data_IF_634617368524
#
_entry.id   IF_634617368524
#
_cell.length_a   1.000
_cell.length_b   1.000
_cell.length_c   1.000
_cell.angle_alpha   90.00
_cell.angle_beta   90.00
_cell.angle_gamma   90.00
#
_symmetry.space_group_name_H-M   'P 1'
#
loop_
_entity.id
_entity.type
_entity.pdbx_description
1 polymer ?
#
# COMPACT_ATOMS: atom_id res chain seq x y z
N UNK A 1 -6.40 1.82 -26.70
CA UNK A 1 -6.81 0.97 -26.07
C UNK A 1 -6.51 0.47 -24.82
N UNK A 2 -5.39 -0.82 -25.49
CA UNK A 2 -5.22 -1.89 -24.17
C UNK A 2 -4.26 -0.73 -22.90
N UNK A 3 -3.34 0.47 -23.50
CA UNK A 3 -2.55 1.05 -22.82
C UNK A 3 -3.59 2.08 -21.58
N UNK A 4 -4.33 2.40 -22.06
CA UNK A 4 -5.12 3.04 -21.19
C UNK A 4 -5.83 1.99 -20.03
N UNK A 5 -6.47 0.99 -20.13
CA UNK A 5 -6.85 -0.23 -19.61
C UNK A 5 -5.53 -0.53 -18.92
N UNK A 6 -4.41 -0.65 -18.66
CA UNK A 6 -3.46 -0.89 -18.07
C UNK A 6 -2.80 -0.37 -16.97
N UNK A 7 -3.07 1.30 -17.64
CA UNK A 7 -2.88 2.45 -16.37
C UNK A 7 -3.90 2.45 -15.72
N UNK A 8 -4.82 2.34 -15.64
CA UNK A 8 -6.30 2.30 -15.02
C UNK A 8 -5.78 0.93 -13.70
N UNK A 9 -5.84 -0.20 -14.41
CA UNK A 9 -5.33 -1.28 -13.42
C UNK A 9 -4.01 -1.23 -12.99
N UNK A 10 -2.75 -0.79 -13.54
CA UNK A 10 -1.80 -0.42 -12.42
C UNK A 10 -1.93 1.03 -10.77
N UNK A 11 -2.76 1.76 -11.65
CA UNK A 11 -3.40 2.84 -10.28
C UNK A 11 -4.27 2.23 -9.64
N UNK A 12 -5.54 1.09 -9.79
CA UNK A 12 -5.59 0.28 -8.98
C UNK A 12 -5.10 -0.16 -8.00
N UNK A 13 -4.34 -1.18 -8.57
CA UNK A 13 -3.55 -1.93 -7.86
C UNK A 13 -2.51 -1.09 -6.71
N UNK A 14 -1.89 0.17 -7.37
CA UNK A 14 -1.04 0.97 -6.44
C UNK A 14 -1.77 1.26 -5.53
N UNK A 15 -3.09 1.75 -5.22
CA UNK A 15 -4.01 1.92 -3.97
C UNK A 15 -4.48 0.78 -3.48
N UNK A 16 -4.54 -0.38 -4.20
CA UNK A 16 -4.44 -2.02 -3.13
C UNK A 16 -3.05 -1.86 -2.09
N UNK A 17 -2.27 -1.12 -2.41
CA UNK A 17 -0.53 -1.56 -1.81
C UNK A 17 -0.79 -0.69 -0.78
N UNK A 18 -1.51 0.46 -1.30
CA UNK A 18 -1.61 1.29 0.73
C UNK A 18 -2.64 0.81 1.74
N UNK A 19 -3.49 -0.14 1.11
CA UNK A 19 -4.60 -0.86 1.96
C UNK A 19 -3.81 -1.82 2.40
N UNK A 20 -3.01 -2.49 2.25
CA UNK A 20 -2.34 -3.57 2.78
C UNK A 20 -1.44 -3.00 3.90
N UNK A 21 -0.88 -2.21 3.89
CA UNK A 21 -0.39 -1.35 5.25
C UNK A 21 -1.48 -1.57 6.25
N UNK A 22 -2.99 -1.11 6.13
CA UNK A 22 -3.82 -1.31 7.42
C UNK A 22 -4.46 -2.32 7.65
N UNK A 23 -4.10 -3.64 6.88
CA UNK A 23 -4.22 -4.68 7.56
C UNK A 23 -3.43 -5.14 8.01
N UNK A 24 -2.07 -4.56 7.81
CA UNK A 24 -0.57 -5.11 8.73
C UNK A 24 -1.30 -4.39 10.35
N UNK A 25 -1.59 -3.26 9.94
CA UNK A 25 -2.40 -2.81 11.26
C UNK A 25 -2.81 -3.50 12.23
N UNK A 26 -4.02 -3.72 11.74
CA UNK A 26 -5.12 -4.61 12.05
C UNK A 26 -4.44 -5.92 12.52
N UNK A 27 -3.71 -6.62 12.01
CA UNK A 27 -3.07 -8.10 12.36
C UNK A 27 -1.82 -7.68 13.76
N UNK A 28 -1.50 -6.58 13.50
CA UNK A 28 -0.78 -6.23 14.66
C UNK A 28 -1.23 -6.07 16.19
N UNK A 29 -2.39 -5.06 15.71
CA UNK A 29 -3.38 -4.70 16.96
C UNK A 29 -3.75 -6.44 17.12
N UNK A 30 -4.31 -7.60 16.35
CA UNK A 30 -5.23 -8.58 17.02
C UNK A 30 -6.55 -8.42 16.49
N UNK A 31 -7.44 -7.29 16.23
CA UNK A 31 -8.28 -7.14 15.85
C UNK A 31 -8.79 -7.43 14.46
N UNK A 32 -8.45 -8.88 14.13
CA UNK A 32 -8.68 -9.09 12.53
C UNK A 32 -10.63 -9.34 12.20
N UNK A 33 -11.46 -9.18 13.42
CA UNK A 33 -12.84 -9.26 12.94
C UNK A 33 -13.16 -8.43 12.16
N UNK A 34 -12.67 -7.17 11.89
CA UNK A 34 -12.73 -6.06 11.32
C UNK A 34 -12.53 -6.16 9.82
N UNK A 35 -11.24 -6.74 9.44
CA UNK A 35 -11.02 -6.89 8.83
C UNK A 35 -11.71 -8.32 7.68
N UNK A 36 -12.53 -9.43 8.58
CA UNK A 36 -13.03 -10.47 7.89
C UNK A 36 -14.95 -9.46 7.43
N UNK A 37 -15.28 -8.58 8.27
CA UNK A 37 -16.43 -7.50 8.36
C UNK A 37 -16.24 -7.38 6.51
N UNK A 38 -14.76 -6.82 6.60
CA UNK A 38 -14.68 -5.60 5.16
C UNK A 38 -14.78 -6.83 4.14
N UNK A 39 -14.06 -7.90 4.27
CA UNK A 39 -14.01 -8.85 2.90
C UNK A 39 -15.59 -9.64 2.64
N UNK A 40 -16.12 -9.65 3.76
CA UNK A 40 -17.82 -9.73 3.55
C UNK A 40 -18.09 -8.94 2.79
N UNK A 41 -17.89 -7.69 2.91
CA UNK A 41 -18.70 -6.72 2.39
C UNK A 41 -18.19 -6.45 1.20
N UNK A 42 -16.78 -6.92 0.46
CA UNK A 42 -16.13 -6.87 -0.58
C UNK A 42 -17.29 -7.85 -1.47
N UNK A 43 -17.07 -9.15 -0.74
CA UNK A 43 -17.44 -9.73 -1.45
C UNK A 43 -18.98 -10.16 -2.16
N UNK A 44 -19.91 -9.77 -1.03
CA UNK A 44 -21.13 -9.14 -1.00
C UNK A 44 -21.25 -7.97 -2.53
N UNK A 45 -20.57 -7.02 -2.53
CA UNK A 45 -20.66 -5.99 -3.47
C UNK A 45 -20.05 -5.85 -4.69
N UNK A 46 -18.49 -6.02 -4.38
CA UNK A 46 -17.62 -5.96 -5.32
C UNK A 46 -17.45 -6.97 -6.55
N UNK A 47 -18.05 -8.49 -6.30
CA UNK A 47 -17.85 -9.61 -6.74
C UNK A 47 -19.74 -9.78 -7.94
N UNK A 48 -20.15 -9.66 -7.72
CA UNK A 48 -21.83 -9.31 -8.45
C UNK A 48 -21.37 -7.94 -9.31
N UNK A 49 -21.00 -6.80 -9.01
CA UNK A 49 -20.65 -5.83 -9.68
C UNK A 49 -19.46 -5.85 -10.78
N UNK A 50 -18.96 -6.59 -10.42
CA UNK A 50 -17.56 -7.26 -11.71
C UNK A 50 -18.85 -8.03 -12.66
N UNK A 51 -18.67 -8.85 -11.98
CA UNK A 51 -19.57 -9.53 -13.12
C UNK A 51 -20.67 -8.86 -13.99
N UNK A 52 -21.78 -8.21 -14.25
CA UNK A 52 -22.49 -7.69 -14.16
C UNK A 52 -21.48 -6.37 -15.22
N UNK A 53 -20.50 -5.97 -14.41
CA UNK A 53 -19.48 -4.77 -15.40
C UNK A 53 -18.81 -5.82 -16.35
N UNK A 54 -18.96 -7.02 -16.51
CA UNK A 54 -17.97 -7.84 -17.38
C UNK A 54 -19.23 -8.65 -18.29
N UNK A 55 -20.04 -8.44 -18.02
CA UNK A 55 -20.88 -9.50 -19.22
C UNK A 55 -21.48 -8.00 -19.74
N UNK A 56 -21.83 -6.96 -19.43
CA UNK A 56 -22.46 -5.72 -20.33
C UNK A 56 -22.57 -4.57 -21.04
N UNK A 57 -20.53 -4.81 -19.99
CA UNK A 57 -19.80 -3.30 -20.57
C UNK A 57 -18.54 -4.06 -20.93
N UNK A 58 -17.31 -3.36 -21.60
CA UNK A 58 -16.25 -3.44 -22.28
C UNK A 58 -14.89 -3.32 -20.78
N UNK A 59 -14.54 -3.93 -21.22
CA UNK A 59 -13.27 -4.24 -19.98
C UNK A 59 -12.89 -3.02 -19.54
N UNK A 60 -13.13 -1.90 -20.28
CA UNK A 60 -12.42 -0.56 -19.97
C UNK A 60 -13.32 -0.09 -18.49
N UNK A 61 -14.61 -0.45 -18.16
CA UNK A 61 -15.44 -0.36 -17.24
C UNK A 61 -15.17 -0.72 -15.82
N UNK A 62 -14.74 -2.06 -16.29
CA UNK A 62 -14.21 -3.03 -15.31
C UNK A 62 -12.81 -2.77 -14.37
N UNK A 63 -12.23 -2.08 -15.64
CA UNK A 63 -10.80 -1.33 -15.11
C UNK A 63 -11.09 0.34 -13.96
N UNK A 64 -11.97 0.84 -15.00
CA UNK A 64 -12.17 2.04 -14.15
C UNK A 64 -13.10 1.82 -12.60
N UNK A 65 -14.17 0.47 -12.77
CA UNK A 65 -15.13 0.27 -11.36
C UNK A 65 -13.82 -0.32 -10.60
N UNK A 66 -12.80 -1.31 -10.82
CA UNK A 66 -11.82 -1.23 -10.12
C UNK A 66 -10.91 -0.56 -9.50
N UNK A 67 -10.91 0.42 -10.05
CA UNK A 67 -10.12 1.37 -9.50
C UNK A 67 -10.61 2.63 -8.64
N UNK A 68 -11.79 2.69 -9.04
CA UNK A 68 -13.23 3.69 -8.11
C UNK A 68 -13.25 3.15 -6.96
N UNK A 69 -13.86 1.07 -6.95
CA UNK A 69 -14.04 0.98 -5.89
C UNK A 69 -13.05 0.74 -4.80
N UNK A 70 -11.60 0.13 -5.02
CA UNK A 70 -10.54 0.60 -4.45
C UNK A 70 -10.36 1.49 -3.51
N UNK A 71 -10.24 2.43 -4.06
CA UNK A 71 -9.94 4.37 -4.29
C UNK A 71 -10.92 4.40 -2.71
N UNK A 72 -12.15 3.97 -3.05
CA UNK A 72 -13.54 4.38 -1.87
C UNK A 72 -13.41 3.43 -1.11
N UNK A 73 -12.93 2.23 -1.09
CA UNK A 73 -13.00 1.22 -0.11
C UNK A 73 -11.92 1.68 0.79
N UNK A 74 -11.05 2.18 0.18
CA UNK A 74 -10.13 2.93 0.93
C UNK A 74 -10.09 3.62 1.74
N UNK A 75 -11.21 5.10 1.15
CA UNK A 75 -11.43 6.16 1.62
C UNK A 75 -12.23 5.49 2.98
N UNK A 76 -13.25 4.95 2.77
CA UNK A 76 -14.21 4.62 4.05
C UNK A 76 -13.94 3.96 4.99
N UNK A 77 -13.07 2.99 4.22
CA UNK A 77 -12.38 1.69 5.30
C UNK A 77 -11.29 2.43 6.20
N UNK A 78 -10.68 3.14 5.95
CA UNK A 78 -9.25 3.62 6.19
C UNK A 78 -10.15 4.85 7.45
N UNK A 79 -10.90 5.72 7.32
CA UNK A 79 -11.74 6.41 7.68
C UNK A 79 -12.45 5.69 9.09
N UNK A 80 -13.33 4.09 8.52
CA UNK A 80 -13.91 3.95 9.75
C UNK A 80 -12.45 2.67 10.75
N UNK A 81 -11.61 2.75 10.33
CA UNK A 81 -10.72 1.90 10.85
C UNK A 81 -9.69 2.45 11.64
N UNK A 82 -8.99 3.85 11.26
CA UNK A 82 -8.74 4.79 12.27
C UNK A 82 -9.52 5.24 13.35
N UNK A 83 -10.91 5.38 13.45
CA UNK A 83 -11.65 5.95 14.52
C UNK A 83 -11.17 5.00 15.59
N UNK A 84 -11.73 3.97 15.05
CA UNK A 84 -11.69 2.74 15.99
C UNK A 84 -10.53 2.23 16.64
N UNK A 85 -9.46 2.43 15.84
CA UNK A 85 -8.40 2.22 16.43
C UNK A 85 -7.53 2.88 17.66
N UNK A 86 -7.76 4.54 17.37
CA UNK A 86 -7.00 4.66 18.37
C UNK A 86 -5.50 5.41 18.44
N UNK A 87 -4.74 3.89 18.24
CA UNK A 87 -3.29 4.17 18.38
C UNK A 87 -2.62 5.38 17.68
N UNK A 88 -2.90 5.58 16.64
CA UNK A 88 -2.48 7.06 15.79
C UNK A 88 -3.47 7.90 15.18
N UNK A 89 -2.89 8.90 14.87
CA UNK A 89 -3.66 9.66 14.32
C UNK A 89 -3.39 10.40 13.32
N UNK A 90 -4.56 9.74 12.14
CA UNK A 90 -4.66 9.79 10.62
C UNK A 90 -3.70 10.98 10.01
N UNK A 91 -3.54 12.25 10.28
CA UNK A 91 -2.66 12.95 9.84
C UNK A 91 -1.03 12.81 9.78
N UNK A 92 -0.67 12.47 11.10
CA UNK A 92 0.65 12.08 11.38
C UNK A 92 1.29 10.21 10.67
N UNK A 93 0.22 9.91 10.35
CA UNK A 93 0.61 8.54 9.54
C UNK A 93 0.64 8.96 8.20
N UNK A 94 -0.21 9.42 7.77
CA UNK A 94 -0.70 9.67 6.22
C UNK A 94 0.94 10.28 5.99
N UNK A 95 1.50 11.61 6.40
CA UNK A 95 2.52 12.70 6.22
C UNK A 95 3.87 11.85 6.45
N UNK A 96 3.95 10.89 7.83
CA UNK A 96 5.16 10.34 8.03
C UNK A 96 5.69 9.06 7.45
N UNK A 97 4.64 8.26 6.96
CA UNK A 97 4.80 7.08 6.60
C UNK A 97 4.26 6.91 4.98
N UNK A 98 3.38 7.59 4.77
CA UNK A 98 2.96 6.86 3.58
C UNK A 98 3.55 8.21 2.80
N UNK A 99 3.96 9.67 2.68
CA UNK A 99 4.05 10.47 2.48
C UNK A 99 5.54 10.49 1.43
N UNK A 100 6.50 10.13 2.56
CA UNK A 100 7.84 10.00 2.11
C UNK A 100 8.45 8.69 1.05
N UNK A 101 7.32 7.71 1.49
CA UNK A 101 7.66 6.20 0.12
C UNK A 101 7.15 7.10 -1.38
N UNK A 102 6.25 7.69 -1.34
CA UNK A 102 5.25 7.99 -2.46
C UNK A 102 6.25 9.06 -3.00
N UNK A 103 6.68 10.43 -2.34
CA UNK A 103 8.03 11.07 -2.93
C UNK A 103 8.59 10.40 -3.43
N UNK A 104 9.21 9.50 -2.75
CA UNK A 104 10.91 8.75 -3.36
C UNK A 104 10.20 7.71 -4.16
N UNK A 105 8.81 7.53 -4.74
CA UNK A 105 8.50 6.43 -5.89
C UNK A 105 8.34 7.71 -7.18
N UNK A 106 7.98 9.23 -6.86
CA UNK A 106 7.49 9.75 -7.48
C UNK A 106 9.36 10.44 -8.21
N UNK A 107 9.71 10.85 -7.25
CA UNK A 107 11.73 10.84 -7.67
C UNK A 107 11.98 10.02 -8.38
N UNK A 108 11.85 9.06 -8.64
CA UNK A 108 12.61 7.74 -9.10
C UNK A 108 11.90 7.80 -10.26
N UNK A 109 10.46 7.77 -10.53
CA UNK A 109 9.92 7.94 -11.92
C UNK A 109 10.73 8.77 -12.27
N UNK A 110 10.43 10.11 -11.73
CA UNK A 110 10.38 11.58 -12.99
C UNK A 110 11.70 11.59 -13.03
N UNK A 111 12.77 11.21 -12.47
CA UNK A 111 14.43 11.19 -13.11
C UNK A 111 14.50 10.18 -13.99
N UNK A 112 13.77 9.11 -13.86
CA UNK A 112 14.02 7.86 -15.74
C UNK A 112 13.38 8.57 -16.36
N UNK A 113 12.35 9.38 -16.08
CA UNK A 113 11.48 10.25 -17.39
C UNK A 113 12.73 11.38 -17.87
N UNK A 114 13.12 11.84 -16.90
CA UNK A 114 13.91 13.11 -17.15
C UNK A 114 15.48 13.20 -17.97
N UNK A 115 15.88 11.86 -17.43
CA UNK A 115 17.12 11.18 -18.56
C UNK A 115 17.02 10.11 -19.54
N UNK A 116 15.67 10.72 -20.03
CA UNK A 116 15.44 9.50 -21.38
C UNK A 116 15.76 8.06 -21.61
N UNK A 117 15.36 7.25 -20.30
CA UNK A 117 16.49 6.30 -20.02
C UNK A 117 15.12 5.42 -20.86
N UNK A 118 15.12 5.49 -22.18
CA UNK A 118 13.71 5.29 -23.40
C UNK A 118 14.13 3.37 -23.88
N UNK A 119 15.19 2.66 -22.96
CA UNK A 119 15.27 1.11 -23.06
C UNK A 119 14.43 0.81 -21.99
N UNK A 120 13.24 0.11 -22.24
CA UNK A 120 12.62 -0.96 -21.38
C UNK A 120 13.29 -1.58 -20.28
N UNK A 121 14.32 -2.48 -20.68
CA UNK A 121 14.86 -3.47 -19.56
C UNK A 121 15.93 -3.01 -19.00
N UNK A 122 16.74 -1.93 -19.07
CA UNK A 122 17.26 -0.55 -18.31
C UNK A 122 16.60 -0.43 -17.46
N UNK A 123 15.58 0.77 -17.73
CA UNK A 123 14.56 1.00 -16.99
C UNK A 123 13.87 0.07 -15.77
N UNK A 124 13.61 -1.11 -16.30
CA UNK A 124 12.97 -1.94 -15.28
C UNK A 124 13.94 -2.70 -13.88
N UNK A 125 15.05 -3.24 -15.24
CA UNK A 125 16.71 -3.38 -13.89
C UNK A 125 16.74 -2.16 -13.09
N UNK A 126 16.47 -1.07 -13.23
CA UNK A 126 17.14 0.33 -12.32
C UNK A 126 16.25 0.26 -11.50
N UNK A 127 14.82 0.66 -11.69
CA UNK A 127 13.65 -0.10 -10.70
C UNK A 127 13.80 -1.03 -9.70
N UNK A 128 14.30 -2.40 -10.06
CA UNK A 128 14.07 -3.12 -9.24
C UNK A 128 15.47 -3.46 -8.25
N UNK A 129 16.33 -3.02 -8.56
CA UNK A 129 18.00 -2.92 -7.82
C UNK A 129 17.58 -1.28 -7.11
N UNK A 130 17.07 -0.25 -7.25
CA UNK A 130 16.22 0.64 -5.98
C UNK A 130 15.37 0.46 -5.32
N UNK A 131 14.52 -0.51 -5.97
CA UNK A 131 13.61 -1.09 -4.42
C UNK A 131 13.91 -2.10 -3.77
N UNK A 132 15.31 -3.27 -3.89
CA UNK A 132 15.85 -4.15 -3.69
C UNK A 132 16.88 -3.18 -2.65
N UNK A 133 16.83 -2.37 -2.74
CA UNK A 133 18.33 -1.41 -2.25
C UNK A 133 17.51 -0.80 -1.03
N UNK A 134 16.55 -0.22 -1.20
CA UNK A 134 15.59 0.43 -0.02
C UNK A 134 14.98 -0.61 0.57
N UNK A 135 14.26 -1.57 0.24
CA UNK A 135 14.27 -2.76 1.06
C UNK A 135 15.30 -3.05 2.23
N UNK A 136 16.84 -3.53 1.82
CA UNK A 136 17.43 -3.91 2.25
C UNK A 136 18.10 -2.94 3.74
N UNK A 137 17.63 -1.35 3.41
CA UNK A 137 17.91 -0.58 4.03
C UNK A 137 17.02 0.15 4.98
N UNK A 138 15.73 -0.35 4.98
CA UNK A 138 14.94 -0.61 5.76
C UNK A 138 15.17 -1.92 6.67
N UNK A 139 15.33 -3.28 6.40
CA UNK A 139 15.14 -3.79 6.82
C UNK A 139 16.55 -3.88 7.79
N UNK A 140 18.07 -3.49 7.54
CA UNK A 140 18.73 -3.09 8.41
C UNK A 140 18.61 -2.11 9.11
N UNK A 141 17.32 -1.10 9.15
CA UNK A 141 16.94 0.46 9.90
C UNK A 141 16.19 -0.86 10.83
N UNK A 142 15.75 -1.65 10.93
CA UNK A 142 14.50 -2.18 11.82
C UNK A 142 15.86 -3.24 12.61
N UNK A 143 16.83 -4.22 12.21
CA UNK A 143 17.24 -4.84 12.93
C UNK A 143 18.62 -3.85 13.79
N UNK A 144 18.75 -2.78 13.24
CA UNK A 144 19.61 -1.76 14.34
C UNK A 144 18.57 -1.72 15.80
N UNK A 145 17.02 -1.33 15.11
CA UNK A 145 16.18 -0.60 15.98
C UNK A 145 15.76 -2.02 17.33
N UNK A 146 15.73 -2.84 16.93
CA UNK A 146 15.48 -4.16 17.27
C UNK A 146 16.98 -4.35 18.35
N UNK A 147 17.98 -4.62 18.09
CA UNK A 147 19.30 -4.48 18.60
C UNK A 147 19.13 -3.43 19.73
N UNK A 148 18.86 -2.21 19.71
CA UNK A 148 18.80 -1.28 20.91
C UNK A 148 17.75 -0.89 21.49
N UNK A 149 17.02 -1.50 21.25
CA UNK A 149 15.46 -2.02 22.15
C UNK A 149 15.69 -2.59 23.19
N UNK A 150 16.43 -4.06 22.45
CA UNK A 150 16.40 -5.46 23.25
C UNK A 150 17.54 -5.13 24.39
N UNK A 151 18.71 -4.19 24.11
CA UNK A 151 20.11 -3.56 25.09
C UNK A 151 19.63 -3.06 26.07
N UNK A 152 18.53 -2.10 25.56
CA UNK A 152 17.98 -1.18 26.86
C UNK A 152 17.22 -1.78 27.73
N UNK A 153 16.10 -2.81 27.35
CA UNK A 153 15.23 -4.27 28.05
C UNK A 153 16.54 -4.96 28.64
N UNK A 154 17.52 -5.31 28.66
CA UNK A 154 18.34 -6.36 29.56
C UNK A 154 19.28 -4.85 30.36
N UNK A 155 19.35 -3.64 30.07
CA UNK A 155 20.16 -2.96 31.02
C UNK A 155 19.00 -2.85 32.50
N UNK A 156 17.66 -2.72 31.90
CA UNK A 156 16.94 -2.28 32.97
C UNK A 156 16.55 -3.44 33.91
N UNK A 157 16.58 -4.73 33.33
CA UNK A 157 16.55 -5.98 34.57
C UNK A 157 17.56 -6.18 35.03
N UNK A 158 18.70 -5.76 35.09
CA UNK A 158 19.99 -5.84 35.77
C UNK A 158 20.11 -4.65 37.30
N UNK A 159 19.37 -3.96 36.67
CA UNK A 159 18.77 -2.94 38.29
C UNK A 159 18.43 -2.94 39.00
N UNK A 160 17.31 -4.16 38.94
CA UNK A 160 16.24 -4.56 40.02
C UNK A 160 16.20 -5.88 40.72
#
# INVERSE_FOLDING_TARGET
MGETILTLYILGNSVAIVTAFQYYLQVAIGDLKEHVRYNKILLVTYIPLIFFFAYFYDVLYVAILSFTFKLASFLLWQWYVHHKTRVVTHKAWFSRNILPSLLMCCLVSGFTVFFGINKIQLTTLVLLITMASLYAAIVLGALVLAKILNKETLVNVEFR
#
